data_IF_005058105682
#
_entry.id   IF_005058105682
#
_cell.length_a   1.000
_cell.length_b   1.000
_cell.length_c   1.000
_cell.angle_alpha   90.00
_cell.angle_beta   90.00
_cell.angle_gamma   90.00
#
_symmetry.space_group_name_H-M   'P 1'
#
loop_
_entity.id
_entity.type
_entity.pdbx_description
1 polymer ?
#
# COMPACT_ATOMS: atom_id res chain seq x y z
N UNK A 1 -15.22 20.89 -0.41
CA UNK A 1 -15.11 19.42 -1.44
C UNK A 1 -15.68 18.55 -0.40
N UNK A 2 -16.47 17.43 -1.03
CA UNK A 2 -17.35 16.81 -0.47
C UNK A 2 -16.60 15.11 -1.14
N UNK A 3 -16.54 14.13 -0.25
CA UNK A 3 -15.55 13.03 -0.57
C UNK A 3 -16.28 12.29 -0.05
N UNK A 4 -17.33 11.15 -0.87
CA UNK A 4 -17.31 9.72 -0.58
C UNK A 4 -16.91 8.81 -0.35
N UNK A 5 -16.28 8.47 0.81
CA UNK A 5 -14.93 7.69 0.99
C UNK A 5 -15.04 6.64 1.66
N UNK A 6 -14.62 5.35 0.84
CA UNK A 6 -14.77 4.25 1.54
C UNK A 6 -13.65 3.25 1.84
N UNK A 7 -13.60 2.60 2.66
CA UNK A 7 -12.35 1.79 3.28
C UNK A 7 -13.09 0.93 4.24
N UNK A 8 -12.62 -0.69 3.86
CA UNK A 8 -12.64 -1.59 5.27
C UNK A 8 -11.79 -1.20 6.18
N UNK A 9 -12.34 -0.57 7.43
CA UNK A 9 -12.09 0.46 8.40
C UNK A 9 -11.41 -0.29 9.44
N UNK A 10 -9.93 -0.22 9.72
CA UNK A 10 -9.48 -0.85 11.00
C UNK A 10 -8.92 0.59 11.65
N UNK A 11 -8.50 0.57 12.57
CA UNK A 11 -7.21 1.39 13.30
C UNK A 11 -6.18 0.96 13.32
N UNK A 12 -5.32 2.62 12.86
CA UNK A 12 -3.96 2.56 12.40
C UNK A 12 -3.46 2.31 10.88
N UNK A 13 -4.42 1.92 10.16
CA UNK A 13 -4.46 1.58 8.68
C UNK A 13 -4.17 2.76 7.80
N UNK A 14 -3.46 2.37 6.71
CA UNK A 14 -3.48 3.35 5.43
C UNK A 14 -4.76 4.26 5.29
N UNK A 15 -6.12 3.62 4.96
CA UNK A 15 -7.48 4.17 4.85
C UNK A 15 -7.86 5.47 6.29
N UNK A 16 -7.21 5.24 7.49
CA UNK A 16 -7.44 6.01 8.71
C UNK A 16 -6.73 7.31 8.30
N UNK A 17 -5.31 7.10 8.58
CA UNK A 17 -4.48 7.97 8.11
C UNK A 17 -4.90 9.04 7.46
N UNK A 18 -5.17 8.40 5.95
CA UNK A 18 -5.45 9.43 4.69
C UNK A 18 -6.86 10.22 5.27
N UNK A 19 -8.07 9.24 5.46
CA UNK A 19 -9.00 10.21 6.21
C UNK A 19 -9.15 10.98 7.13
N UNK A 20 -8.03 10.82 8.25
CA UNK A 20 -7.61 12.04 9.34
C UNK A 20 -6.44 12.92 8.18
N UNK A 21 -6.07 13.09 7.34
CA UNK A 21 -5.33 14.32 7.05
C UNK A 21 -6.26 14.84 5.83
N UNK A 22 -7.19 14.19 4.95
CA UNK A 22 -8.14 14.89 4.83
C UNK A 22 -9.28 15.60 5.43
N UNK A 23 -9.61 15.21 6.23
CA UNK A 23 -10.59 16.24 7.52
C UNK A 23 -9.33 17.59 7.78
N UNK A 24 -8.38 17.08 8.09
CA UNK A 24 -7.56 18.05 8.68
C UNK A 24 -7.04 19.13 7.66
N UNK A 25 -7.30 19.00 6.48
CA UNK A 25 -7.44 20.16 5.14
C UNK A 25 -8.83 20.58 5.09
N UNK A 26 -9.61 20.15 5.87
CA UNK A 26 -11.25 20.53 5.57
C UNK A 26 -12.07 19.86 4.83
N UNK A 27 -11.77 18.93 4.46
CA UNK A 27 -12.60 18.20 3.48
C UNK A 27 -13.57 17.36 4.11
N UNK A 28 -15.43 17.43 3.51
CA UNK A 28 -16.20 16.95 3.78
C UNK A 28 -16.24 15.49 3.60
N UNK A 29 -15.90 14.86 4.43
CA UNK A 29 -15.58 12.95 4.31
C UNK A 29 -17.23 12.77 4.37
N UNK A 30 -17.69 11.56 3.38
CA UNK A 30 -18.99 10.92 4.12
C UNK A 30 -18.45 9.61 3.67
N UNK A 31 -17.70 9.10 4.97
CA UNK A 31 -17.02 7.95 5.25
C UNK A 31 -18.12 6.40 5.10
N UNK A 32 -17.37 5.39 5.02
CA UNK A 32 -18.56 4.61 4.80
C UNK A 32 -17.34 2.96 5.02
N UNK A 33 -17.82 2.05 5.22
CA UNK A 33 -17.02 0.89 5.61
C UNK A 33 -18.20 -0.28 5.74
N UNK A 34 -17.38 -1.66 5.23
CA UNK A 34 -18.01 -2.84 5.68
C UNK A 34 -18.01 -3.42 7.21
N UNK A 35 -17.48 -2.52 8.04
CA UNK A 35 -17.22 -2.99 9.59
C UNK A 35 -18.73 -3.10 10.33
N UNK A 36 -19.16 -4.26 10.77
CA UNK A 36 -20.43 -4.29 11.37
C UNK A 36 -20.27 -3.00 12.68
N UNK A 37 -18.95 -3.23 13.16
CA UNK A 37 -18.86 -2.16 14.24
C UNK A 37 -17.80 -0.50 13.70
N UNK A 38 -18.24 0.59 13.06
CA UNK A 38 -17.76 1.62 12.35
C UNK A 38 -17.39 2.63 13.53
N UNK A 39 -16.26 3.32 13.74
CA UNK A 39 -16.18 4.33 14.19
C UNK A 39 -17.11 5.36 14.12
N UNK A 40 -17.53 6.19 14.89
CA UNK A 40 -18.42 7.42 15.33
C UNK A 40 -18.62 8.11 13.59
N UNK A 41 -19.50 8.44 13.36
CA UNK A 41 -19.32 9.12 11.62
C UNK A 41 -19.27 8.23 11.08
N UNK A 42 -19.19 6.83 10.65
CA UNK A 42 -19.08 6.06 9.65
C UNK A 42 -20.17 5.45 9.26
N UNK A 43 -20.54 5.36 8.01
CA UNK A 43 -21.19 4.41 7.49
C UNK A 43 -20.84 3.44 7.64
N UNK A 44 -22.17 2.35 8.36
CA UNK A 44 -22.00 1.05 8.40
C UNK A 44 -22.63 0.37 6.91
N UNK A 45 -22.38 -0.33 5.84
CA UNK A 45 -22.53 -0.81 4.99
C UNK A 45 -22.43 -2.53 4.35
N UNK A 46 -23.53 -2.99 3.84
CA UNK A 46 -22.96 -4.49 3.23
C UNK A 46 -21.57 -4.22 2.28
N UNK A 47 -21.32 -5.45 2.35
CA UNK A 47 -19.97 -5.66 1.71
C UNK A 47 -20.10 -5.53 -0.10
N UNK A 48 -21.37 -6.02 -0.06
CA UNK A 48 -22.11 -5.77 -1.63
C UNK A 48 -22.63 -4.57 -2.06
N UNK A 49 -22.44 -3.16 -1.37
CA UNK A 49 -23.40 -1.95 -1.67
C UNK A 49 -23.51 -0.96 -2.97
N UNK A 50 -24.52 -1.14 -3.06
CA UNK A 50 -24.68 -0.29 -4.48
C UNK A 50 -24.13 0.81 -4.71
N UNK A 51 -22.93 1.92 -5.13
CA UNK A 51 -22.42 2.70 -4.88
C UNK A 51 -22.88 3.97 -5.54
N UNK A 52 -24.12 4.13 -6.50
CA UNK A 52 -24.82 4.85 -6.81
C UNK A 52 -26.01 4.87 -5.80
N UNK A 53 -26.76 4.08 -5.67
CA UNK A 53 -27.62 3.94 -4.20
C UNK A 53 -27.15 4.78 -3.42
N UNK A 54 -26.30 4.39 -3.00
CA UNK A 54 -24.96 5.18 -1.74
C UNK A 54 -24.73 6.52 -1.90
N UNK A 55 -24.46 6.71 -2.79
CA UNK A 55 -24.08 7.87 -3.24
C UNK A 55 -25.49 8.71 -2.92
N UNK A 56 -27.13 8.60 -4.02
CA UNK A 56 -28.00 9.23 -3.80
C UNK A 56 -28.48 9.37 -2.65
N UNK A 57 -28.35 8.68 -1.44
CA UNK A 57 -28.99 8.25 -0.05
C UNK A 57 -28.43 9.32 0.67
N UNK A 58 -26.80 9.25 0.89
CA UNK A 58 -26.04 9.95 1.99
C UNK A 58 -25.19 10.66 1.39
N UNK A 59 -24.79 11.18 -0.45
CA UNK A 59 -23.88 11.86 -0.74
C UNK A 59 -24.30 12.69 -1.83
N UNK A 60 -25.56 13.12 -1.93
CA UNK A 60 -25.81 13.16 -3.34
C UNK A 60 -25.11 14.34 -3.84
N UNK A 61 -24.65 15.36 -3.54
CA UNK A 61 -23.48 16.66 -3.77
C UNK A 61 -22.06 16.08 -3.27
N UNK A 62 -21.43 14.61 -3.54
CA UNK A 62 -20.34 14.42 -3.31
C UNK A 62 -19.88 15.09 -4.72
N UNK A 63 -18.34 15.80 -4.02
CA UNK A 63 -17.66 16.09 -5.60
C UNK A 63 -16.47 14.87 -5.82
N UNK A 64 -16.54 14.06 -5.29
CA UNK A 64 -15.31 13.16 -5.59
C UNK A 64 -15.93 11.23 -4.87
N UNK A 65 -15.77 10.15 -5.57
CA UNK A 65 -15.69 8.75 -4.54
C UNK A 65 -14.14 8.63 -4.86
N UNK A 66 -13.89 8.23 -3.59
CA UNK A 66 -12.46 7.45 -3.43
C UNK A 66 -12.62 6.49 -2.46
N UNK A 67 -11.81 5.10 -2.84
CA UNK A 67 -11.61 3.88 -2.19
C UNK A 67 -10.29 4.09 -1.69
N UNK A 68 -10.28 3.82 -0.70
CA UNK A 68 -8.82 3.13 -0.12
C UNK A 68 -8.80 1.56 0.38
N UNK A 69 -7.78 1.08 -0.03
CA UNK A 69 -7.74 -0.95 0.15
C UNK A 69 -7.49 -0.98 1.56
N UNK A 70 -7.52 -2.13 2.07
CA UNK A 70 -7.43 -2.52 3.50
C UNK A 70 -6.84 -4.11 3.34
N UNK A 71 -5.16 -3.90 4.24
CA UNK A 71 -4.68 -5.08 3.86
C UNK A 71 -5.17 -6.26 4.92
N UNK A 72 -6.26 -6.05 5.65
CA UNK A 72 -6.83 -7.47 6.19
C UNK A 72 -7.78 -7.94 5.06
N UNK A 73 -8.31 -9.02 4.87
CA UNK A 73 -9.56 -9.57 4.83
C UNK A 73 -10.00 -9.59 3.49
N UNK A 74 -11.45 -9.92 2.94
CA UNK A 74 -11.33 -10.04 1.77
C UNK A 74 -11.69 -8.13 1.05
N UNK A 75 -11.01 -8.10 -0.35
CA UNK A 75 -11.33 -6.69 -0.62
C UNK A 75 -13.10 -6.10 -0.93
N UNK A 76 -12.96 -5.23 -0.11
CA UNK A 76 -14.52 -4.25 -0.04
C UNK A 76 -14.58 -3.72 -1.32
N UNK A 77 -15.13 -3.69 -2.19
CA UNK A 77 -15.85 -3.13 -3.65
C UNK A 77 -17.41 -2.80 -4.03
N UNK A 78 -18.02 -1.72 -3.67
CA UNK A 78 -19.14 -1.69 -4.11
C UNK A 78 -19.32 -1.52 -5.38
N UNK A 79 -20.72 -1.96 -5.72
CA UNK A 79 -21.31 -2.21 -6.99
C UNK A 79 -21.45 -0.89 -7.98
N UNK A 80 -21.43 -1.11 -9.07
CA UNK A 80 -21.73 0.31 -9.74
C UNK A 80 -21.13 1.77 -10.16
N UNK A 81 -19.81 1.20 -9.63
CA UNK A 81 -18.75 2.04 -9.62
C UNK A 81 -18.47 3.11 -10.90
N UNK A 82 -18.55 2.39 -12.04
CA UNK A 82 -18.49 2.82 -13.44
C UNK A 82 -19.72 3.51 -13.50
N UNK A 83 -21.04 3.57 -12.78
CA UNK A 83 -21.94 4.11 -13.28
C UNK A 83 -21.94 5.59 -12.23
N UNK A 84 -21.25 5.89 -11.16
CA UNK A 84 -21.03 7.41 -10.67
C UNK A 84 -21.20 8.06 -11.85
N UNK A 85 -21.76 9.27 -11.57
CA UNK A 85 -21.76 10.99 -12.13
C UNK A 85 -20.75 11.53 -11.88
N UNK A 86 -19.69 11.25 -10.83
CA UNK A 86 -18.49 11.62 -10.28
C UNK A 86 -17.09 11.48 -10.75
N UNK A 87 -16.35 11.82 -10.08
CA UNK A 87 -14.61 11.15 -10.58
C UNK A 87 -14.64 10.21 -9.46
N UNK A 88 -13.85 9.04 -9.85
CA UNK A 88 -13.94 7.69 -9.00
C UNK A 88 -12.29 7.71 -9.12
N UNK A 89 -11.95 7.42 -7.58
CA UNK A 89 -10.25 6.93 -7.54
C UNK A 89 -10.22 5.96 -6.18
N UNK A 90 -9.01 4.92 -6.49
CA UNK A 90 -8.82 4.19 -5.61
C UNK A 90 -7.49 3.56 -5.22
N UNK A 91 -6.67 4.03 -4.00
CA UNK A 91 -5.76 3.54 -3.47
C UNK A 91 -5.38 2.63 -2.98
N UNK A 92 -4.79 1.93 -3.91
CA UNK A 92 -4.49 -0.46 -3.71
C UNK A 92 -3.09 0.22 -3.72
N UNK A 93 -2.27 -0.77 -2.31
CA UNK A 93 -0.72 -0.84 -1.79
C UNK A 93 -1.11 -2.23 -1.69
N UNK A 94 -1.71 -2.81 -1.15
CA UNK A 94 -1.15 -4.45 -1.16
C UNK A 94 -0.91 -5.43 -2.42
N UNK A 95 -0.19 -4.37 -3.44
CA UNK A 95 -0.09 -4.42 -4.84
C UNK A 95 1.00 -5.49 -5.01
N UNK A 96 1.94 -5.75 -3.98
CA UNK A 96 2.76 -7.09 -3.89
C UNK A 96 2.13 -8.41 -4.22
N UNK A 97 0.75 -8.08 -3.25
CA UNK A 97 0.10 -10.02 -3.10
C UNK A 97 -1.46 -9.90 -4.10
N UNK A 98 -1.59 -8.86 -4.68
CA UNK A 98 -3.24 -8.85 -4.93
C UNK A 98 -2.85 -8.43 -6.25
N UNK A 99 -1.57 -8.23 -6.84
CA UNK A 99 -1.69 -7.73 -8.11
C UNK A 99 -2.84 -8.32 -9.17
N UNK A 100 -2.60 -9.51 -8.73
CA UNK A 100 -4.22 -10.02 -10.28
C UNK A 100 -5.33 -9.50 -10.11
N UNK A 101 -5.85 -9.40 -8.97
CA UNK A 101 -7.00 -8.21 -9.30
C UNK A 101 -6.97 -6.91 -9.14
N UNK A 102 -5.95 -6.21 -8.70
CA UNK A 102 -5.81 -5.06 -8.27
C UNK A 102 -5.43 -4.36 -10.22
N UNK A 103 -4.93 -4.96 -11.15
CA UNK A 103 -4.84 -4.66 -12.36
C UNK A 103 -6.33 -4.74 -13.10
N UNK A 104 -7.25 -5.41 -12.85
CA UNK A 104 -8.64 -5.65 -13.12
C UNK A 104 -9.44 -4.73 -12.57
N UNK A 105 -9.78 -4.42 -11.11
CA UNK A 105 -10.00 -3.44 -10.38
C UNK A 105 -9.91 -2.14 -10.93
N UNK A 106 -8.67 -1.65 -10.86
CA UNK A 106 -8.05 -0.60 -11.61
C UNK A 106 -9.01 -0.22 -12.91
N UNK A 107 -9.51 -1.13 -13.84
CA UNK A 107 -10.61 -0.41 -14.81
C UNK A 107 -11.70 0.23 -14.48
N UNK A 108 -11.82 -0.27 -13.08
CA UNK A 108 -13.54 0.37 -13.03
C UNK A 108 -13.42 1.85 -12.34
N UNK A 109 -12.19 2.36 -11.85
CA UNK A 109 -12.18 3.57 -11.91
C UNK A 109 -11.43 4.52 -12.73
N UNK A 110 -11.68 5.89 -12.63
CA UNK A 110 -11.00 7.10 -13.12
C UNK A 110 -9.66 7.33 -12.90
N UNK A 111 -9.23 7.19 -11.83
CA UNK A 111 -7.89 6.92 -11.52
C UNK A 111 -7.26 5.59 -9.98
N UNK A 112 -6.11 5.39 -10.24
CA UNK A 112 -5.88 3.81 -9.58
C UNK A 112 -4.60 4.64 -9.06
N UNK A 113 -4.01 4.25 -7.84
CA UNK A 113 -2.96 4.64 -7.13
C UNK A 113 -2.59 3.70 -6.89
N UNK A 114 -1.44 2.85 -7.16
CA UNK A 114 -0.06 1.76 -6.43
C UNK A 114 1.06 2.09 -5.94
N UNK A 115 0.93 1.39 -4.38
CA UNK A 115 1.83 1.92 -3.82
C UNK A 115 3.14 1.05 -4.51
N UNK A 116 2.76 0.27 -4.98
CA UNK A 116 4.59 0.04 -5.36
C UNK A 116 4.89 0.06 -6.53
N UNK A 117 6.27 0.45 -7.08
CA UNK A 117 6.57 1.13 -7.90
C UNK A 117 6.66 0.47 -9.56
N UNK A 118 7.22 -0.75 -9.12
CA UNK A 118 7.45 -1.64 -10.07
C UNK A 118 6.04 -2.38 -10.85
N UNK A 119 4.90 -2.30 -9.78
CA UNK A 119 3.36 -2.65 -10.27
C UNK A 119 2.91 -1.88 -10.94
N UNK A 120 2.98 -0.64 -11.07
CA UNK A 120 2.65 0.57 -11.73
C UNK A 120 2.64 0.31 -13.25
N UNK A 121 4.38 -0.08 -13.87
CA UNK A 121 4.73 -0.20 -14.70
C UNK A 121 4.28 -1.64 -15.17
N UNK A 122 4.35 -2.06 -14.23
CA UNK A 122 3.33 -3.89 -14.65
C UNK A 122 1.83 -3.62 -15.11
N UNK A 123 0.83 -2.45 -14.61
CA UNK A 123 -0.32 -2.50 -14.78
C UNK A 123 -0.13 -1.71 -16.16
N UNK A 124 0.04 -1.05 -16.81
CA UNK A 124 0.74 -0.15 -17.90
C UNK A 124 1.03 -0.78 -18.93
N UNK A 125 1.77 -2.28 -18.74
CA UNK A 125 1.78 -2.57 -19.59
C UNK A 125 0.56 -3.92 -19.80
N UNK A 126 -0.47 -4.41 -19.16
CA UNK A 126 -1.37 -4.68 -19.22
C UNK A 126 -2.81 -3.87 -19.74
N UNK A 127 -2.50 -2.96 -20.27
CA UNK A 127 -3.27 -1.56 -20.62
C UNK A 127 -3.99 -1.02 -19.33
N UNK A 128 -3.59 -0.76 -18.27
CA UNK A 128 -4.12 0.14 -17.14
C UNK A 128 -3.38 0.96 -17.37
N UNK A 129 -3.81 2.02 -18.09
CA UNK A 129 -3.09 3.30 -18.25
C UNK A 129 -3.76 4.34 -16.90
N UNK A 130 -4.81 4.50 -16.59
CA UNK A 130 -5.27 5.29 -15.64
C UNK A 130 -4.38 4.74 -14.00
N UNK A 131 -3.29 3.86 -13.95
CA UNK A 131 -2.77 3.38 -13.03
C UNK A 131 -1.31 4.35 -12.42
N UNK A 132 -1.68 5.23 -11.41
CA UNK A 132 -0.39 5.89 -11.14
C UNK A 132 0.41 5.55 -9.99
N UNK A 133 1.83 6.07 -9.62
CA UNK A 133 2.71 5.70 -8.52
C UNK A 133 2.00 6.25 -7.46
N UNK A 134 1.64 6.01 -5.79
CA UNK A 134 1.58 6.71 -4.98
C UNK A 134 1.79 5.86 -3.66
N UNK A 135 3.25 5.97 -3.51
CA UNK A 135 3.57 5.20 -2.10
C UNK A 135 3.12 5.91 -1.05
N UNK A 136 3.64 4.97 0.68
CA UNK A 136 2.59 4.44 1.77
C UNK A 136 3.54 6.09 2.50
N UNK A 137 3.13 6.54 3.17
CA UNK A 137 3.05 8.00 4.05
C UNK A 137 3.70 7.70 5.42
N UNK A 138 4.19 8.45 6.18
CA UNK A 138 3.56 8.99 7.63
C UNK A 138 2.77 10.00 7.77
N UNK A 139 2.01 9.34 9.05
CA UNK A 139 1.07 11.00 9.47
C UNK A 139 2.18 11.80 10.21
N UNK A 140 2.08 13.11 10.20
CA UNK A 140 2.77 14.12 10.86
C UNK A 140 2.52 14.55 12.33
N UNK A 141 1.50 13.57 12.86
CA UNK A 141 0.46 14.01 14.47
C UNK A 141 1.53 12.63 15.07
N UNK A 142 1.38 11.42 14.59
CA UNK A 142 1.70 10.16 15.08
C UNK A 142 2.94 9.90 15.01
N UNK A 143 3.56 10.16 13.58
CA UNK A 143 4.38 9.07 13.44
C UNK A 143 5.70 10.44 13.43
N UNK A 144 5.83 11.87 14.46
CA UNK A 144 6.51 12.80 14.18
C UNK A 144 7.88 12.56 15.45
N UNK A 145 8.78 13.04 15.52
CA UNK A 145 9.94 12.70 16.82
C UNK A 145 9.09 13.43 18.09
N UNK A 146 8.99 12.51 18.70
CA UNK A 146 8.35 13.06 20.31
C UNK A 146 9.74 13.42 21.03
N UNK A 147 10.54 13.33 20.57
CA UNK A 147 12.21 13.84 21.69
C UNK A 147 12.48 12.98 22.70
N UNK A 148 11.96 11.89 22.31
CA UNK A 148 12.49 10.72 23.41
C UNK A 148 13.85 10.92 23.53
N UNK A 149 14.13 9.90 24.85
CA UNK A 149 15.84 9.67 24.55
C UNK A 149 15.99 8.51 23.32
N UNK A 150 17.18 8.14 22.69
CA UNK A 150 17.47 7.30 21.77
C UNK A 150 17.57 5.77 22.34
N UNK A 151 16.63 5.09 23.54
CA UNK A 151 17.58 4.07 24.12
C UNK A 151 17.34 2.25 23.80
N UNK A 152 17.19 3.12 22.49
CA UNK A 152 16.82 1.23 21.67
C UNK A 152 17.67 1.41 20.87
N UNK A 153 18.52 0.42 20.64
CA UNK A 153 19.68 0.75 19.76
C UNK A 153 19.20 0.17 18.19
N UNK A 154 18.45 -1.09 18.16
CA UNK A 154 17.55 -1.52 17.08
C UNK A 154 16.26 -2.00 17.37
N UNK A 155 15.29 -1.47 16.51
CA UNK A 155 14.08 -1.26 16.73
C UNK A 155 13.02 -2.25 15.82
N UNK A 156 12.26 -2.96 15.46
CA UNK A 156 11.60 -3.05 14.83
C UNK A 156 9.87 -3.50 15.18
N UNK A 157 9.17 -2.51 14.13
CA UNK A 157 7.68 -3.36 14.49
C UNK A 157 7.40 -4.05 13.32
N UNK A 158 6.42 -5.09 13.97
CA UNK A 158 5.74 -5.84 13.28
C UNK A 158 5.62 -7.50 13.15
N UNK A 159 5.07 -8.29 12.44
CA UNK A 159 5.05 -9.76 12.94
C UNK A 159 6.85 -10.11 12.29
N UNK A 160 7.08 -11.10 12.83
CA UNK A 160 8.29 -11.65 12.21
C UNK A 160 7.99 -13.69 12.44
N UNK A 161 7.61 -13.89 10.89
CA UNK A 161 7.20 -14.56 10.39
C UNK A 161 8.45 -15.40 9.33
N UNK A 162 8.42 -16.42 9.06
CA UNK A 162 8.80 -17.07 7.77
C UNK A 162 9.93 -16.25 7.59
N UNK A 163 10.57 -15.96 6.39
CA UNK A 163 11.80 -15.74 6.27
C UNK A 163 12.60 -14.57 6.92
N UNK A 164 11.64 -14.10 7.98
CA UNK A 164 12.46 -12.75 8.44
C UNK A 164 12.97 -13.59 9.48
N UNK A 165 12.16 -14.36 9.91
CA UNK A 165 13.29 -14.95 11.08
C UNK A 165 14.73 -15.56 10.90
N UNK A 166 15.10 -15.71 9.59
CA UNK A 166 16.17 -15.67 9.22
C UNK A 166 17.31 -14.49 9.16
N UNK A 167 16.35 -13.33 8.80
CA UNK A 167 17.38 -12.16 9.24
C UNK A 167 17.81 -11.61 10.47
N UNK A 168 17.07 -11.67 11.45
CA UNK A 168 17.10 -11.98 12.80
C UNK A 168 18.05 -12.91 13.38
N UNK A 169 18.09 -14.04 12.81
CA UNK A 169 18.79 -14.68 13.66
C UNK A 169 20.54 -14.52 12.47
N UNK A 170 20.61 -13.95 11.72
CA UNK A 170 21.79 -13.37 11.72
C UNK A 170 22.02 -12.20 12.36
N UNK A 171 21.40 -11.40 12.55
CA UNK A 171 21.96 -10.24 13.54
C UNK A 171 22.41 -10.92 15.28
N UNK A 172 21.50 -11.85 15.41
CA UNK A 172 21.80 -12.29 16.85
C UNK A 172 22.61 -13.42 16.90
N UNK A 173 23.62 -13.76 15.85
CA UNK A 173 24.69 -14.72 15.42
C UNK A 173 25.77 -13.42 15.61
N UNK A 174 25.47 -12.27 15.29
CA UNK A 174 26.43 -11.25 15.50
C UNK A 174 26.46 -10.15 16.55
N UNK A 175 25.99 -10.81 17.57
CA UNK A 175 25.68 -10.01 18.62
C UNK A 175 24.70 -8.94 19.10
N UNK A 176 23.93 -9.10 17.78
CA UNK A 176 22.95 -8.25 18.08
C UNK A 176 21.89 -7.88 18.56
N UNK A 177 21.28 -7.52 19.59
CA UNK A 177 19.43 -7.31 20.22
C UNK A 177 18.71 -6.64 19.15
N UNK A 178 17.51 -7.15 18.77
CA UNK A 178 16.53 -6.45 17.92
C UNK A 178 15.83 -5.88 19.05
N UNK A 179 15.21 -4.85 19.65
CA UNK A 179 13.76 -4.54 20.61
C UNK A 179 12.43 -4.87 19.26
N UNK A 180 11.60 -5.33 19.74
CA UNK A 180 10.50 -5.62 19.17
C UNK A 180 9.20 -5.64 19.82
N UNK A 181 8.32 -5.42 19.08
CA UNK A 181 6.91 -5.62 20.33
C UNK A 181 6.37 -6.27 20.45
N UNK A 182 5.46 -7.03 21.04
CA UNK A 182 5.18 -8.76 21.02
C UNK A 182 3.32 -7.88 20.79
N UNK A 183 2.99 -7.22 20.97
CA UNK A 183 1.56 -6.90 20.62
C UNK A 183 1.08 -5.78 19.73
N UNK A 184 0.28 -4.96 19.35
CA UNK A 184 -0.14 -4.56 18.40
C UNK A 184 0.31 -2.67 18.80
N UNK A 185 1.10 -1.90 18.44
CA UNK A 185 0.63 -0.11 18.62
C UNK A 185 -0.42 0.02 18.40
N UNK A 186 -0.84 1.05 19.40
CA UNK A 186 -1.63 2.26 18.83
C UNK A 186 -0.88 3.30 18.11
N UNK A 187 -1.63 4.29 17.60
CA UNK A 187 -1.14 5.43 16.50
C UNK A 187 0.19 6.11 17.07
N UNK A 188 0.07 6.83 18.46
CA UNK A 188 1.81 7.29 19.17
C UNK A 188 1.95 6.29 19.94
N UNK A 189 2.00 5.30 20.09
CA UNK A 189 3.38 4.10 20.52
C UNK A 189 4.25 4.09 19.23
N UNK A 190 3.10 3.77 17.99
CA UNK A 190 4.30 3.46 17.30
C UNK A 190 5.39 4.82 17.10
N UNK A 191 4.81 5.67 16.72
CA UNK A 191 5.44 7.10 17.12
C UNK A 191 6.51 7.11 18.12
N UNK A 192 6.13 7.05 19.25
CA UNK A 192 6.99 6.96 20.40
C UNK A 192 8.21 5.84 20.63
N UNK A 193 7.45 4.63 20.22
CA UNK A 193 8.64 3.43 19.73
C UNK A 193 9.89 3.93 18.97
N UNK A 194 9.33 4.48 17.57
CA UNK A 194 10.09 4.94 16.59
C UNK A 194 11.14 6.12 17.27
N UNK A 195 10.74 6.74 17.86
CA UNK A 195 11.47 8.02 18.48
C UNK A 195 12.78 7.84 19.34
N UNK A 196 12.20 6.82 20.17
CA UNK A 196 13.27 5.85 21.49
C UNK A 196 14.11 5.07 20.44
N UNK A 197 14.60 4.93 19.04
CA UNK A 197 15.37 3.56 18.30
C UNK A 197 16.06 4.73 17.67
N UNK A 198 17.63 4.34 18.11
CA UNK A 198 18.56 4.49 17.43
C UNK A 198 18.72 4.01 15.72
N UNK A 199 18.42 2.89 15.51
CA UNK A 199 17.79 1.96 14.00
C UNK A 199 16.55 1.20 14.20
N UNK A 200 16.01 1.49 13.10
CA UNK A 200 14.86 0.71 12.49
C UNK A 200 15.36 -0.28 11.38
N UNK A 201 15.59 -1.45 11.82
CA UNK A 201 15.66 -2.53 10.57
C UNK A 201 14.05 -2.82 10.16
N UNK A 202 14.49 -2.82 8.52
CA UNK A 202 13.48 -2.94 7.83
C UNK A 202 13.44 -3.81 6.95
N UNK A 203 12.88 -5.23 7.15
CA UNK A 203 12.90 -6.07 5.86
C UNK A 203 11.66 -6.35 5.74
N UNK A 204 11.58 -6.35 4.47
CA UNK A 204 10.29 -6.65 3.22
C UNK A 204 9.67 -7.59 3.55
N UNK A 205 8.80 -7.80 3.46
CA UNK A 205 7.59 -9.04 3.26
C UNK A 205 8.18 -9.91 2.09
N UNK A 206 8.58 -9.44 0.79
CA UNK A 206 8.34 -9.59 -0.44
C UNK A 206 8.94 -8.10 -1.49
N UNK A 207 9.15 -8.15 -2.60
CA UNK A 207 9.67 -6.83 -3.22
C UNK A 207 8.57 -5.60 -2.83
N UNK A 208 8.39 -5.18 -1.97
CA UNK A 208 7.11 -4.32 -1.34
C UNK A 208 7.72 -2.67 -0.13
N UNK A 209 7.24 -1.84 -1.00
CA UNK A 209 8.00 -0.41 0.23
C UNK A 209 6.78 -0.91 1.40
N UNK A 210 6.71 -0.69 2.14
CA UNK A 210 5.77 -0.78 3.56
C UNK A 210 5.57 0.73 4.10
N UNK A 211 5.07 0.48 4.96
CA UNK A 211 4.76 1.97 5.82
C UNK A 211 5.83 2.28 6.84
N UNK A 212 6.67 1.36 7.00
CA UNK A 212 7.99 1.66 8.18
C UNK A 212 8.88 2.34 7.24
N UNK A 213 8.94 1.91 6.17
CA UNK A 213 10.08 3.10 5.31
C UNK A 213 9.96 4.68 5.43
N UNK A 214 8.29 4.87 5.72
CA UNK A 214 8.32 6.32 6.09
C UNK A 214 7.85 6.88 7.77
N UNK A 215 7.42 5.82 8.36
CA UNK A 215 6.99 6.12 9.70
C UNK A 215 8.12 6.38 10.87
N UNK A 216 9.06 5.17 10.46
CA UNK A 216 10.47 5.36 11.43
C UNK A 216 11.22 6.34 10.81
N UNK A 217 11.48 6.78 9.70
CA UNK A 217 12.39 8.32 9.41
C UNK A 217 11.60 9.18 9.68
N UNK A 218 10.15 9.19 9.66
CA UNK A 218 9.23 10.39 10.65
C UNK A 218 9.76 10.91 11.59
N UNK A 219 9.74 9.80 12.73
CA UNK A 219 9.84 9.53 14.50
C UNK A 219 11.81 10.02 14.51
N UNK A 220 12.13 10.10 13.15
CA UNK A 220 13.87 10.33 13.34
C UNK A 220 14.67 9.04 13.77
N UNK A 221 14.12 8.00 13.65
CA UNK A 221 14.69 7.20 13.76
C UNK A 221 16.00 6.78 11.81
N UNK A 222 17.10 6.04 12.53
CA UNK A 222 17.72 5.68 10.94
C UNK A 222 17.00 4.42 10.09
N UNK A 223 16.88 4.52 9.01
CA UNK A 223 16.42 3.10 8.69
C UNK A 223 17.37 2.63 7.98
N UNK A 224 17.54 1.54 8.47
CA UNK A 224 18.79 -0.24 7.50
C UNK A 224 17.38 -0.74 6.94
N UNK A 225 17.25 -0.34 5.55
CA UNK A 225 16.11 -0.92 4.62
C UNK A 225 16.88 -1.94 3.82
N UNK A 226 16.53 -3.13 3.87
CA UNK A 226 16.01 -4.10 3.11
C UNK A 226 16.47 -3.80 1.57
N UNK A 227 17.37 -4.01 0.59
CA UNK A 227 17.65 -3.65 -0.67
C UNK A 227 16.32 -4.24 -1.66
N UNK A 228 15.96 -4.26 -2.80
CA UNK A 228 15.60 -4.36 -3.88
C UNK A 228 15.30 -3.74 -4.60
N UNK A 229 15.60 -3.49 -5.90
CA UNK A 229 15.86 -2.58 -7.13
C UNK A 229 14.58 -2.12 -7.81
N UNK A 230 13.54 -2.45 -7.54
CA UNK A 230 12.37 -2.51 -8.37
C UNK A 230 10.83 -1.93 -7.03
N UNK A 231 11.00 -2.04 -5.96
CA UNK A 231 10.59 -1.00 -5.41
C UNK A 231 10.04 0.43 -4.75
N UNK A 232 10.53 1.05 -5.22
CA UNK A 232 10.81 2.32 -5.61
C UNK A 232 11.08 3.01 -4.23
N UNK A 233 12.23 2.64 -3.10
CA UNK A 233 12.24 3.32 -1.89
C UNK A 233 13.80 4.33 -2.48
N UNK A 234 14.48 3.86 -3.49
CA UNK A 234 15.65 4.17 -4.24
C UNK A 234 14.68 5.78 -5.36
N UNK A 235 13.98 5.73 -5.69
CA UNK A 235 12.92 6.86 -6.18
C UNK A 235 13.21 7.76 -5.10
N UNK A 236 13.63 7.68 -3.90
CA UNK A 236 13.23 8.48 -2.79
C UNK A 236 14.35 9.00 -1.67
N UNK A 237 14.49 7.95 -1.47
CA UNK A 237 15.73 8.17 -0.23
C UNK A 237 17.02 7.50 -0.74
N UNK A 238 18.35 8.53 -0.74
CA UNK A 238 20.02 7.98 -1.20
C UNK A 238 20.48 7.08 -0.10
N UNK A 239 20.79 5.99 -0.60
CA UNK A 239 21.82 5.23 -0.17
C UNK A 239 23.36 6.34 0.62
N UNK A 240 23.31 6.35 2.36
CA UNK A 240 24.33 6.78 2.66
C UNK A 240 24.18 8.08 3.03
N UNK A 241 22.64 9.22 2.13
CA UNK A 241 22.21 10.61 2.27
C UNK A 241 21.20 10.52 3.22
N UNK A 242 20.20 9.53 3.04
CA UNK A 242 19.04 9.47 3.95
C UNK A 242 18.62 8.37 4.47
N UNK A 243 18.80 7.29 3.87
CA UNK A 243 18.82 5.79 4.40
C UNK A 243 19.88 5.04 4.18
N UNK A 244 19.45 4.07 4.44
CA UNK A 244 20.89 2.75 4.66
C UNK A 244 20.03 1.38 3.67
N UNK A 245 20.77 0.94 3.10
CA UNK A 245 20.40 -0.65 2.44
C UNK A 245 21.37 -1.60 2.85
N UNK A 246 20.65 -2.10 3.27
CA UNK A 246 21.17 -4.00 3.39
C UNK A 246 20.92 -4.59 2.67
N UNK A 247 21.58 -6.05 2.22
CA UNK A 247 21.03 -6.71 2.01
C UNK A 247 21.09 -8.15 2.83
N UNK A 248 20.66 -9.31 2.58
CA UNK A 248 20.93 -10.25 3.97
C UNK A 248 21.59 -10.76 4.67
N UNK A 249 23.54 -10.44 3.93
CA UNK A 249 24.43 -10.81 4.71
C UNK A 249 25.18 -9.73 5.35
N UNK A 250 25.24 -8.42 5.02
CA UNK A 250 25.88 -7.21 5.21
C UNK A 250 25.16 -6.23 6.12
N UNK A 251 24.06 -6.46 6.66
CA UNK A 251 23.06 -5.95 7.46
C UNK A 251 24.22 -6.13 8.81
N UNK A 252 24.21 -6.76 9.57
CA UNK A 252 25.32 -6.51 10.97
C UNK A 252 26.43 -6.05 10.81
N UNK A 253 27.43 -5.63 10.06
CA UNK A 253 28.26 -4.95 9.20
C UNK A 253 27.99 -3.79 9.26
N UNK A 254 26.83 -3.23 8.57
CA UNK A 254 26.39 -1.99 8.34
C UNK A 254 25.84 -1.09 9.70
N UNK A 255 25.01 -2.00 10.49
CA UNK A 255 24.77 -1.39 11.84
C UNK A 255 25.18 -1.56 12.81
N UNK A 256 26.41 -2.27 12.90
CA UNK A 256 27.46 -1.80 13.50
C UNK A 256 28.01 -1.06 13.86
N UNK A 257 28.26 -0.39 12.48
CA UNK A 257 28.76 0.27 11.75
C UNK A 257 28.12 1.93 12.47
N UNK A 258 27.38 1.97 12.00
CA UNK A 258 26.35 2.90 12.28
C UNK A 258 26.12 3.05 13.76
N UNK A 259 25.95 2.14 14.44
CA UNK A 259 25.68 2.48 16.25
C UNK A 259 26.47 2.86 16.36
N UNK A 260 28.22 2.62 16.37
CA UNK A 260 29.21 3.86 16.41
C UNK A 260 29.56 4.60 16.11
N UNK A 261 29.48 5.34 14.87
CA UNK A 261 29.63 6.60 14.01
C UNK A 261 27.40 7.38 14.52
N UNK A 262 27.86 8.16 15.72
CA UNK A 262 26.80 8.40 16.25
C UNK A 262 26.22 10.01 14.83
N UNK A 263 27.44 10.74 14.74
CA UNK A 263 27.08 11.60 13.99
C UNK A 263 26.71 11.29 12.97
N UNK A 264 27.38 10.37 11.75
CA UNK A 264 26.69 9.79 10.72
C UNK A 264 25.53 9.26 10.57
N UNK A 265 25.13 8.83 11.91
CA UNK A 265 23.55 8.00 12.15
C UNK A 265 22.65 9.54 11.84
N UNK A 266 22.50 10.36 13.20
CA UNK A 266 22.03 11.48 13.12
C UNK A 266 22.15 12.24 11.96
N UNK A 267 23.11 12.75 11.38
CA UNK A 267 23.14 13.15 9.84
C UNK A 267 21.72 12.47 8.75
N UNK A 268 22.34 11.33 8.82
CA UNK A 268 21.46 10.38 7.55
C UNK A 268 19.76 10.29 8.03
N UNK A 269 19.21 9.81 9.44
CA UNK A 269 18.51 10.05 9.90
C UNK A 269 17.64 11.36 10.05
N UNK A 270 18.20 12.34 10.01
CA UNK A 270 17.79 14.26 10.04
C UNK A 270 17.04 14.20 8.58
N UNK A 271 18.44 14.31 7.43
CA UNK A 271 17.64 13.78 6.24
C UNK A 271 16.73 13.14 5.80
N UNK A 272 16.59 11.73 6.41
CA UNK A 272 15.57 10.78 6.07
C UNK A 272 14.51 11.31 6.20
N UNK A 273 14.29 12.10 7.80
CA UNK A 273 13.21 12.48 8.27
C UNK A 273 12.36 14.21 7.67
N UNK A 274 13.25 14.39 7.05
CA UNK A 274 13.18 15.52 6.17
C UNK A 274 12.52 15.68 4.84
N UNK A 275 13.11 14.52 4.45
CA UNK A 275 12.37 14.05 3.26
C UNK A 275 10.60 13.70 3.32
N UNK A 276 10.78 12.99 4.31
CA UNK A 276 9.61 12.11 4.83
C UNK A 276 8.44 13.95 4.93
N UNK A 277 8.96 14.64 5.72
CA UNK A 277 8.16 16.02 6.14
C UNK A 277 7.92 16.49 4.87
N UNK A 278 8.65 16.70 4.00
CA UNK A 278 8.70 17.70 3.42
C UNK A 278 7.72 16.74 2.13
N UNK A 279 7.63 15.96 1.29
CA UNK A 279 7.07 15.05 0.19
C UNK A 279 5.89 13.66 0.82
N UNK A 280 6.34 13.22 1.59
CA UNK A 280 5.54 11.81 2.10
C UNK A 280 5.05 12.00 3.40
N UNK A 281 4.22 12.99 3.71
CA UNK A 281 3.28 12.44 5.05
C UNK A 281 1.68 11.88 3.91
N UNK A 282 0.95 11.66 5.11
CA UNK A 282 -0.64 11.34 4.21
C UNK A 282 -1.12 12.65 4.00
N UNK A 283 -0.99 13.95 4.69
CA UNK A 283 -1.27 15.14 3.89
C UNK A 283 -1.03 15.50 2.26
N UNK A 284 0.39 15.07 1.77
CA UNK A 284 1.02 15.18 0.64
C UNK A 284 0.23 13.94 -0.04
N UNK A 285 0.00 12.79 0.03
CA UNK A 285 -0.69 11.49 -0.60
C UNK A 285 -1.95 12.27 -0.72
N UNK A 286 -3.20 13.40 0.34
CA UNK A 286 -4.36 13.52 -0.05
C UNK A 286 -4.57 14.63 -0.89
N UNK A 287 -3.08 15.50 -1.04
CA UNK A 287 -3.36 16.45 -1.54
C UNK A 287 -2.84 16.18 -3.94
N UNK A 288 -2.11 15.14 -3.69
CA UNK A 288 -1.88 14.35 -5.24
C UNK A 288 -2.88 13.67 -5.51
N UNK A 289 -4.33 13.18 -4.54
CA UNK A 289 -5.19 12.27 -5.11
C UNK A 289 -6.24 13.68 -5.95
N UNK A 290 -6.64 14.50 -4.96
CA UNK A 290 -7.00 15.47 -4.91
C UNK A 290 -7.10 16.15 -6.33
N UNK A 291 -5.18 16.70 -6.46
CA UNK A 291 -5.33 16.98 -7.59
C UNK A 291 -5.20 16.42 -8.81
N UNK A 292 -4.53 14.91 -9.05
CA UNK A 292 -4.95 13.76 -9.97
C UNK A 292 -6.75 13.57 -10.21
N UNK A 293 -7.34 13.68 -9.37
CA UNK A 293 -8.47 13.74 -9.53
C UNK A 293 -9.33 14.90 -10.05
N UNK A 294 -8.97 16.04 -9.52
CA UNK A 294 -9.47 17.32 -9.99
C UNK A 294 -9.00 17.38 -11.62
N UNK A 295 -7.60 17.13 -12.41
CA UNK A 295 -7.07 17.51 -13.44
C UNK A 295 -7.90 16.20 -14.74
N UNK A 296 -9.28 16.45 -14.53
CA UNK A 296 -9.63 16.36 -15.59
C UNK A 296 -10.33 14.45 -15.97
N UNK A 297 -11.86 14.22 -15.51
CA UNK A 297 -12.59 13.16 -15.71
C UNK A 297 -12.16 13.46 -17.36
N UNK A 298 -11.62 12.05 -17.76
CA UNK A 298 -11.89 11.75 -19.26
C UNK A 298 -12.37 10.48 -19.37
N UNK A 299 -13.26 10.51 -20.26
CA UNK A 299 -13.51 9.72 -21.11
C UNK A 299 -14.27 8.20 -20.50
N UNK A 300 -15.39 8.43 -19.81
CA UNK A 300 -16.64 7.39 -19.12
C UNK A 300 -16.70 6.31 -20.46
N UNK A 301 -16.51 6.81 -22.03
CA UNK A 301 -16.82 5.48 -22.96
C UNK A 301 -16.07 4.63 -22.90
N UNK A 302 -14.82 4.93 -22.78
CA UNK A 302 -13.46 3.84 -22.56
C UNK A 302 -13.56 2.72 -21.58
N UNK A 303 -14.43 3.14 -20.79
CA UNK A 303 -14.70 2.15 -19.65
C UNK A 303 -15.78 1.16 -19.82
N UNK A 304 -16.83 1.23 -20.26
CA UNK A 304 -18.14 0.92 -20.95
C UNK A 304 -17.65 0.21 -21.74
N UNK A 305 -16.73 0.56 -22.82
CA UNK A 305 -16.17 -0.16 -23.98
C UNK A 305 -15.43 -1.61 -23.43
N UNK A 306 -14.82 -1.81 -22.21
CA UNK A 306 -14.25 -3.02 -21.60
C UNK A 306 -15.36 -4.33 -20.99
N UNK A 307 -16.33 -4.35 -21.16
CA UNK A 307 -17.42 -5.09 -20.94
C UNK A 307 -16.79 -6.58 -19.79
N UNK A 308 -15.53 -6.55 -19.20
CA UNK A 308 -14.29 -7.11 -18.94
C UNK A 308 -15.11 -6.62 -17.34
N UNK A 309 -15.02 -5.48 -17.02
CA UNK A 309 -14.87 -4.94 -15.40
C UNK A 309 -16.23 -5.56 -14.80
N UNK A 310 -17.17 -5.31 -15.35
CA UNK A 310 -18.50 -5.73 -14.68
C UNK A 310 -18.19 -7.17 -14.33
N UNK A 311 -17.94 -8.27 -14.75
CA UNK A 311 -18.15 -9.64 -13.99
C UNK A 311 -16.81 -9.96 -13.33
N UNK A 312 -15.98 -9.16 -13.17
CA UNK A 312 -14.93 -9.29 -12.14
C UNK A 312 -15.17 -8.40 -10.67
N UNK A 313 -15.92 -7.18 -11.50
CA UNK A 313 -16.48 -6.59 -9.66
C UNK A 313 -17.37 -7.84 -9.19
N UNK A 314 -18.45 -7.68 -10.08
CA UNK A 314 -19.08 -9.26 -9.64
C UNK A 314 -18.62 -9.89 -8.48
N UNK A 315 -17.70 -10.65 -9.03
CA UNK A 315 -16.73 -11.65 -8.66
C UNK A 315 -16.26 -11.49 -7.28
N UNK A 316 -15.78 -10.18 -7.08
CA UNK A 316 -15.46 -9.81 -6.10
C UNK A 316 -16.07 -9.65 -5.09
N UNK A 317 -17.57 -9.02 -5.32
CA UNK A 317 -18.27 -8.79 -4.61
C UNK A 317 -19.10 -9.58 -3.85
N UNK A 318 -19.05 -10.77 -4.23
CA UNK A 318 -19.95 -11.94 -4.15
C UNK A 318 -18.94 -12.85 -3.06
N UNK A 319 -18.12 -12.14 -2.05
CA UNK A 319 -17.71 -12.19 -0.62
C UNK A 319 -17.82 -13.32 -0.22
N UNK A 320 -16.87 -14.51 -0.81
CA UNK A 320 -16.52 -15.65 -0.11
C UNK A 320 -14.84 -15.73 0.32
N UNK A 321 -14.75 -16.02 1.75
CA UNK A 321 -13.55 -16.31 2.07
C UNK A 321 -12.82 -16.95 1.14
N UNK A 322 -13.34 -18.02 0.70
CA UNK A 322 -12.71 -19.09 -0.19
C UNK A 322 -11.91 -18.80 -1.40
N UNK A 323 -10.70 -19.16 -1.77
CA UNK A 323 -10.16 -19.06 -3.18
C UNK A 323 -10.96 -19.40 -4.23
N UNK A 324 -11.89 -20.10 -4.27
CA UNK A 324 -13.46 -20.39 -5.20
C UNK A 324 -13.46 -18.69 -6.18
N UNK A 325 -13.68 -18.21 -5.31
CA UNK A 325 -14.38 -16.66 -5.75
C UNK A 325 -12.83 -16.65 -7.29
N UNK A 326 -11.68 -16.53 -6.99
CA UNK A 326 -11.01 -16.59 -7.99
C UNK A 326 -11.20 -17.15 -8.82
N UNK A 327 -11.53 -18.69 -9.14
CA UNK A 327 -11.65 -19.34 -10.14
C UNK A 327 -13.11 -19.24 -10.53
N UNK A 328 -13.87 -18.76 -10.15
CA UNK A 328 -15.43 -18.28 -10.69
C UNK A 328 -15.32 -16.64 -11.57
N UNK A 329 -13.81 -15.82 -11.05
CA UNK A 329 -14.04 -14.34 -11.73
C UNK A 329 -12.73 -15.00 -13.01
N UNK A 330 -12.20 -16.34 -12.60
CA UNK A 330 -11.41 -16.39 -14.02
C UNK A 330 -12.24 -17.57 -14.92
N UNK A 331 -13.16 -17.96 -14.24
CA UNK A 331 -14.48 -18.68 -15.48
C UNK A 331 -15.13 -17.69 -16.14
N UNK A 332 -15.62 -16.80 -15.48
CA UNK A 332 -16.32 -15.31 -15.95
C UNK A 332 -15.36 -14.60 -17.10
N UNK A 333 -14.16 -14.42 -16.76
CA UNK A 333 -12.92 -13.73 -17.55
C UNK A 333 -12.99 -14.95 -18.89
N UNK A 334 -12.80 -16.13 -18.81
CA UNK A 334 -12.74 -17.01 -19.72
C UNK A 334 -13.65 -17.06 -20.57
N UNK A 335 -15.24 -16.94 -20.23
CA UNK A 335 -16.37 -16.84 -21.27
C UNK A 335 -16.89 -15.61 -21.79
N UNK A 336 -16.00 -14.17 -20.92
CA UNK A 336 -15.95 -13.25 -21.65
C UNK A 336 -14.93 -13.19 -22.49
N UNK A 337 -14.18 -13.87 -22.68
CA UNK A 337 -12.72 -14.15 -23.60
C UNK A 337 -13.01 -14.67 -24.79
N UNK A 338 -14.17 -15.42 -24.83
CA UNK A 338 -14.61 -16.00 -26.12
C UNK A 338 -15.19 -15.50 -27.07
N UNK A 339 -15.70 -14.40 -26.59
CA UNK A 339 -15.82 -13.40 -27.65
C UNK A 339 -14.98 -12.13 -28.01
N UNK A 340 -13.77 -12.20 -27.78
CA UNK A 340 -12.84 -11.29 -28.44
C UNK A 340 -11.67 -11.93 -28.66
N UNK A 341 -11.16 -12.69 -29.44
CA UNK A 341 -10.13 -13.50 -29.73
C UNK A 341 -8.43 -12.94 -30.23
N UNK A 342 -8.69 -11.71 -30.47
CA UNK A 342 -7.63 -11.26 -30.79
C UNK A 342 -7.08 -10.82 -29.68
N UNK A 343 -7.23 -10.16 -28.94
CA UNK A 343 -7.08 -9.40 -27.67
C UNK A 343 -6.41 -10.28 -26.63
N UNK A 344 -7.05 -11.51 -26.34
CA UNK A 344 -7.49 -12.84 -25.77
C UNK A 344 -5.58 -13.56 -25.41
N UNK A 345 -5.05 -14.13 -26.97
CA UNK A 345 -3.90 -14.50 -27.00
C UNK A 345 -2.71 -13.67 -25.96
N UNK A 346 -2.63 -12.40 -26.32
CA UNK A 346 -1.51 -11.48 -26.06
C UNK A 346 -1.88 -11.78 -24.13
N UNK A 347 -2.86 -12.16 -23.97
CA UNK A 347 -3.14 -11.70 -22.34
C UNK A 347 -2.81 -13.23 -21.99
N UNK A 348 -3.28 -14.58 -22.77
CA UNK A 348 -3.00 -15.77 -22.30
C UNK A 348 -1.25 -15.72 -22.32
N UNK A 349 -0.78 -15.46 -22.70
CA UNK A 349 0.78 -15.81 -23.21
C UNK A 349 1.26 -15.12 -22.22
N UNK A 350 0.95 -13.67 -21.72
CA UNK A 350 0.98 -12.68 -20.80
C UNK A 350 0.83 -13.43 -19.00
N UNK A 351 -0.04 -14.16 -19.19
CA UNK A 351 -0.32 -14.73 -17.88
C UNK A 351 0.38 -15.51 -17.68
N UNK A 352 0.29 -16.92 -18.75
CA UNK A 352 1.35 -17.80 -18.88
C UNK A 352 2.71 -18.00 -18.18
N UNK A 353 3.59 -16.96 -19.14
CA UNK A 353 4.92 -16.15 -18.50
C UNK A 353 4.80 -16.10 -16.92
N UNK A 354 3.54 -14.62 -16.80
CA UNK A 354 3.48 -14.43 -15.13
C UNK A 354 3.68 -15.66 -14.12
N UNK A 355 2.70 -16.32 -14.42
CA UNK A 355 2.64 -17.78 -13.49
C UNK A 355 3.74 -18.40 -13.58
N UNK A 356 4.82 -18.60 -14.68
CA UNK A 356 5.71 -18.94 -14.80
C UNK A 356 7.11 -18.49 -13.84
N UNK A 357 6.98 -17.08 -14.09
CA UNK A 357 7.32 -16.03 -13.12
C UNK A 357 7.47 -16.04 -11.81
N UNK A 358 6.17 -15.95 -11.08
CA UNK A 358 5.87 -15.87 -9.63
C UNK A 358 6.09 -17.53 -9.03
N UNK A 359 6.09 -18.54 -9.81
CA UNK A 359 6.68 -19.60 -9.48
C UNK A 359 8.01 -19.92 -9.42
N UNK A 360 8.95 -19.42 -10.73
CA UNK A 360 10.39 -19.58 -10.67
C UNK A 360 10.98 -18.28 -9.51
N UNK A 361 10.26 -17.39 -8.81
CA UNK A 361 10.72 -16.51 -8.12
C UNK A 361 10.38 -17.44 -6.75
N UNK A 362 9.17 -17.98 -6.48
CA UNK A 362 8.58 -19.04 -5.27
C UNK A 362 9.71 -19.86 -5.20
N UNK A 363 10.44 -20.11 -6.03
CA UNK A 363 11.57 -21.32 -6.14
C UNK A 363 12.34 -21.07 -5.47
N UNK A 364 13.23 -20.06 -6.21
CA UNK A 364 14.30 -18.57 -5.91
C UNK A 364 14.27 -18.16 -4.49
N UNK A 365 13.32 -18.02 -4.41
CA UNK A 365 12.97 -17.52 -3.30
C UNK A 365 13.19 -18.89 -2.15
N UNK A 366 12.42 -19.41 -2.18
CA UNK A 366 12.56 -20.90 -1.37
C UNK A 366 14.36 -21.45 -1.20
N UNK A 367 15.00 -21.30 -1.90
CA UNK A 367 16.28 -21.46 -2.22
C UNK A 367 17.35 -20.95 -1.43
N UNK A 368 16.75 -19.33 -1.27
CA UNK A 368 17.57 -18.30 -0.17
C UNK A 368 18.47 -17.42 -0.96
N UNK A 369 18.17 -17.78 -2.66
CA UNK A 369 19.19 -16.80 -3.40
C UNK A 369 18.51 -15.92 -4.34
N UNK A 370 19.50 -14.63 -3.88
CA UNK A 370 18.26 -13.09 -4.55
C UNK A 370 18.45 -13.44 -5.55
N UNK A 371 16.94 -13.16 -6.48
CA UNK A 371 17.33 -12.92 -8.39
C UNK A 371 17.90 -12.02 -8.59
N UNK A 372 18.70 -12.53 -9.58
CA UNK A 372 19.71 -11.80 -10.42
C UNK A 372 18.93 -10.53 -11.36
#
# INVERSE_FOLDING_TARGET
MKILYGTNFRVGQTGEFLAIALARMGIVLIPFTPSPDPPDGWLSVPPDVDAVELMRAEAPDADLFLMVESSVGTPFLPKRIPDLPIPTGYWLYDNYLNFRWNKEVAALFDRTFFAQFHRVRQANRYGADNVSWLPFAADEVFHRDFGLERDIDIGYVGSITGQKQRYFAELAKAGLTVTTNDRYLSYDEIGRFYSRCKVVYNILARRDMNVRTFEAPSAGALVVNQRWIDEGCHEIFREGESMLFHDFTDAPAIIRRILVDEGERKRIAENGRRIVAEGHTYRHRAETIIDRMGSGVTDRRRRRATGFAAPVAEALTCGHRDFKWYDRAQGAMREAFTRSFTKTALHLVGYGWWRMKEKIEKIVWSLGKAPV
#
